data_IF_788092059442
#
_entry.id   IF_788092059442
#
_cell.length_a   1.000
_cell.length_b   1.000
_cell.length_c   1.000
_cell.angle_alpha   90.00
_cell.angle_beta   90.00
_cell.angle_gamma   90.00
#
_symmetry.space_group_name_H-M   'P 1'
#
loop_
_entity.id
_entity.type
_entity.pdbx_description
1 polymer ?
#
# COMPACT_ATOMS: atom_id res chain seq x y z
N UNK A 1 20.10 -35.54 5.94
CA UNK A 1 18.80 -35.24 5.02
C UNK A 1 17.98 -34.34 6.63
N UNK A 2 18.03 -32.80 6.24
CA UNK A 2 16.93 -32.54 6.77
C UNK A 2 14.78 -32.27 6.60
N UNK A 3 14.71 -31.88 7.00
CA UNK A 3 13.28 -32.30 7.12
C UNK A 3 12.76 -30.39 6.25
N UNK A 4 12.24 -30.71 5.51
CA UNK A 4 11.48 -29.96 4.19
C UNK A 4 10.46 -29.20 5.22
N UNK A 5 9.89 -28.05 5.48
CA UNK A 5 8.91 -27.32 6.23
C UNK A 5 7.62 -27.63 5.31
N UNK A 6 6.49 -28.62 6.46
CA UNK A 6 5.19 -28.89 5.92
C UNK A 6 4.59 -27.58 5.35
N UNK A 7 4.05 -27.34 4.45
CA UNK A 7 3.46 -26.31 4.08
C UNK A 7 2.03 -26.41 4.25
N UNK A 8 0.96 -25.28 5.13
CA UNK A 8 -0.54 -25.90 5.54
C UNK A 8 -0.67 -25.70 4.45
N UNK A 9 -1.46 -26.98 3.49
CA UNK A 9 -2.55 -26.70 2.67
C UNK A 9 -3.51 -26.39 3.00
N UNK A 10 -4.73 -25.40 2.32
CA UNK A 10 -5.84 -24.87 2.53
C UNK A 10 -6.60 -26.17 2.25
N UNK A 11 -7.72 -26.69 2.84
CA UNK A 11 -8.60 -27.95 2.92
C UNK A 11 -8.94 -27.72 1.21
N UNK A 12 -8.96 -28.86 1.09
CA UNK A 12 -9.05 -28.90 -0.79
C UNK A 12 -10.21 -28.31 -1.24
N UNK A 13 -11.45 -28.39 -0.12
CA UNK A 13 -12.77 -27.74 -0.06
C UNK A 13 -12.82 -26.17 -0.71
N UNK A 14 -12.25 -25.95 0.25
CA UNK A 14 -11.78 -24.14 -0.10
C UNK A 14 -11.03 -24.09 -0.96
N UNK A 15 -10.09 -24.43 -1.80
CA UNK A 15 -9.56 -24.18 -2.77
C UNK A 15 -10.36 -24.57 -4.07
N UNK A 16 -11.13 -25.53 -3.90
CA UNK A 16 -12.23 -25.46 -5.05
C UNK A 16 -13.31 -24.45 -5.14
N UNK A 17 -13.87 -24.40 -4.03
CA UNK A 17 -14.79 -23.00 -4.10
C UNK A 17 -14.40 -21.88 -4.55
N UNK A 18 -13.18 -21.24 -4.52
CA UNK A 18 -12.48 -20.38 -4.65
C UNK A 18 -11.93 -20.03 -6.10
N UNK A 19 -11.83 -21.30 -6.88
CA UNK A 19 -11.49 -21.80 -8.33
C UNK A 19 -12.84 -21.75 -9.07
N UNK A 20 -14.23 -22.44 -8.20
CA UNK A 20 -15.31 -22.38 -9.12
C UNK A 20 -16.16 -20.64 -9.18
N UNK A 21 -15.80 -19.73 -7.67
CA UNK A 21 -16.20 -18.70 -7.90
C UNK A 21 -15.38 -17.47 -8.88
N UNK A 22 -14.03 -18.19 -9.17
CA UNK A 22 -13.55 -17.18 -10.21
C UNK A 22 -13.88 -17.25 -11.67
N UNK A 23 -14.04 -18.50 -11.51
CA UNK A 23 -14.45 -18.84 -13.29
C UNK A 23 -16.05 -18.68 -13.08
N UNK A 24 -16.95 -18.43 -12.22
CA UNK A 24 -18.56 -18.02 -12.29
C UNK A 24 -17.89 -16.21 -12.42
N UNK A 25 -17.36 -15.67 -11.53
CA UNK A 25 -16.98 -14.53 -11.45
C UNK A 25 -16.42 -13.73 -13.20
N UNK A 26 -15.81 -14.57 -13.91
CA UNK A 26 -14.92 -14.23 -14.79
C UNK A 26 -15.71 -14.51 -16.12
N UNK A 27 -16.60 -15.56 -16.15
CA UNK A 27 -18.00 -15.87 -16.82
C UNK A 27 -19.15 -14.82 -16.81
N UNK A 28 -19.51 -14.36 -15.67
CA UNK A 28 -20.30 -12.73 -15.57
C UNK A 28 -19.81 -11.84 -16.29
N UNK A 29 -18.29 -11.73 -15.98
CA UNK A 29 -17.80 -9.92 -16.09
C UNK A 29 -17.76 -10.19 -17.63
N UNK A 30 -17.36 -11.22 -18.35
CA UNK A 30 -17.05 -10.93 -19.68
C UNK A 30 -18.74 -10.85 -20.64
N UNK A 31 -19.37 -11.37 -20.23
CA UNK A 31 -21.15 -11.15 -20.16
C UNK A 31 -21.22 -9.83 -19.97
N UNK A 32 -20.74 -9.68 -18.98
CA UNK A 32 -21.08 -7.85 -18.87
C UNK A 32 -20.17 -6.82 -19.53
N UNK A 33 -18.98 -7.48 -19.62
CA UNK A 33 -18.24 -6.39 -20.87
C UNK A 33 -18.58 -6.69 -22.37
N UNK A 34 -19.09 -7.52 -22.59
CA UNK A 34 -19.68 -7.60 -24.34
C UNK A 34 -20.80 -6.76 -24.10
N UNK A 35 -21.68 -6.55 -22.96
CA UNK A 35 -22.69 -6.17 -23.34
C UNK A 35 -22.67 -4.19 -23.24
N UNK A 36 -21.23 -4.09 -22.04
CA UNK A 36 -21.23 -2.98 -22.09
C UNK A 36 -20.41 -2.03 -23.52
N UNK A 37 -19.45 -3.39 -23.84
CA UNK A 37 -18.92 -2.79 -24.97
C UNK A 37 -19.42 -2.45 -26.35
N UNK A 38 -20.77 -3.60 -26.18
CA UNK A 38 -21.49 -3.32 -27.34
C UNK A 38 -22.89 -2.26 -27.05
N UNK A 39 -23.14 -1.97 -25.94
CA UNK A 39 -23.81 -0.72 -25.77
C UNK A 39 -23.25 0.98 -25.94
N UNK A 40 -21.93 0.71 -25.90
CA UNK A 40 -21.11 2.11 -25.76
C UNK A 40 -19.70 2.40 -27.09
N UNK A 41 -19.48 0.99 -27.28
CA UNK A 41 -18.55 1.12 -28.25
C UNK A 41 -17.44 2.00 -27.60
N UNK A 42 -16.62 2.78 -28.92
CA UNK A 42 -15.30 3.58 -28.76
C UNK A 42 -15.66 4.43 -27.32
N UNK A 43 -16.72 5.08 -27.13
CA UNK A 43 -17.35 6.10 -26.05
C UNK A 43 -17.88 5.64 -24.84
N UNK A 44 -16.93 4.53 -24.55
CA UNK A 44 -17.21 4.66 -23.22
C UNK A 44 -17.27 5.64 -22.03
N UNK A 45 -17.68 5.88 -20.91
CA UNK A 45 -17.21 6.61 -20.01
C UNK A 45 -16.38 6.51 -19.57
N UNK A 46 -14.81 7.45 -19.48
CA UNK A 46 -13.86 7.19 -18.99
C UNK A 46 -13.50 8.42 -17.53
N UNK A 47 -13.19 7.00 -16.52
CA UNK A 47 -12.38 7.77 -15.45
C UNK A 47 -11.30 7.62 -15.53
N UNK A 48 -10.68 8.88 -14.69
CA UNK A 48 -9.41 9.31 -14.78
C UNK A 48 -8.96 8.63 -13.35
N UNK A 49 -8.51 7.73 -12.66
CA UNK A 49 -7.71 7.19 -11.62
C UNK A 49 -6.63 7.91 -11.30
N UNK A 50 -6.86 9.34 -10.60
CA UNK A 50 -5.48 9.72 -9.88
C UNK A 50 -4.78 9.55 -8.42
N UNK A 51 -3.50 9.20 -8.79
CA UNK A 51 -2.92 9.11 -7.59
C UNK A 51 -2.17 9.66 -6.60
N UNK A 52 -2.14 9.27 -5.59
CA UNK A 52 -1.55 10.43 -4.77
C UNK A 52 -0.01 10.45 -5.17
N UNK A 53 -0.03 11.92 -5.53
CA UNK A 53 1.57 12.09 -6.03
C UNK A 53 2.42 13.12 -4.95
N UNK A 54 3.45 13.46 -5.24
CA UNK A 54 4.65 14.27 -4.25
C UNK A 54 5.10 15.56 -4.88
N UNK A 55 5.20 16.21 -4.39
CA UNK A 55 6.19 17.13 -4.98
C UNK A 55 7.27 17.93 -3.81
N UNK A 56 7.88 18.88 -4.16
CA UNK A 56 8.51 20.23 -3.64
C UNK A 56 8.14 21.43 -4.06
N UNK A 57 9.29 22.43 -3.59
CA UNK A 57 9.39 24.05 -4.13
C UNK A 57 10.09 23.78 -5.94
N UNK A 58 10.24 22.81 -6.31
CA UNK A 58 10.52 22.52 -7.68
C UNK A 58 9.64 22.39 -8.54
N UNK A 59 8.57 21.37 -8.31
CA UNK A 59 7.38 20.59 -8.69
C UNK A 59 6.83 19.38 -8.46
N UNK A 60 6.19 19.06 -9.01
CA UNK A 60 5.57 17.64 -8.36
C UNK A 60 5.83 16.92 -9.64
N UNK A 61 5.62 15.09 -9.42
CA UNK A 61 5.87 14.25 -10.23
C UNK A 61 4.37 13.62 -9.81
N UNK A 62 3.31 13.57 -11.01
CA UNK A 62 1.96 13.06 -10.83
C UNK A 62 2.13 11.78 -11.70
N UNK A 63 1.43 10.80 -11.00
CA UNK A 63 1.18 9.55 -12.31
C UNK A 63 -0.30 9.41 -11.90
N UNK A 64 -1.51 8.28 -12.57
CA UNK A 64 -2.32 8.03 -12.62
C UNK A 64 -2.84 7.02 -13.50
N UNK A 65 -3.88 6.72 -13.92
CA UNK A 65 -4.65 6.05 -15.10
C UNK A 65 -5.59 6.27 -15.59
N UNK A 66 -6.36 5.89 -16.52
CA UNK A 66 -7.46 6.20 -17.59
C UNK A 66 -7.91 4.84 -17.72
N UNK A 67 -9.30 4.72 -17.47
CA UNK A 67 -10.05 3.71 -17.23
C UNK A 67 -11.30 3.47 -17.98
N UNK A 68 -12.10 2.76 -19.12
CA UNK A 68 -13.12 2.79 -19.50
C UNK A 68 -14.02 2.72 -18.90
N UNK A 69 -14.59 2.42 -17.46
CA UNK A 69 -15.80 2.34 -16.74
C UNK A 69 -15.66 2.98 -15.67
N UNK A 70 -16.82 3.76 -15.16
CA UNK A 70 -17.22 4.61 -14.31
C UNK A 70 -16.89 4.03 -12.57
N UNK A 71 -16.05 4.61 -11.68
CA UNK A 71 -15.73 3.69 -10.71
C UNK A 71 -17.60 3.31 -9.99
N UNK A 72 -16.97 2.17 -9.82
CA UNK A 72 -17.90 1.36 -8.92
C UNK A 72 -17.89 1.56 -7.82
N UNK A 73 -19.22 2.51 -7.16
CA UNK A 73 -19.65 3.25 -5.97
C UNK A 73 -18.79 2.90 -4.53
N UNK A 74 -17.90 3.64 -3.92
CA UNK A 74 -17.57 2.94 -2.72
C UNK A 74 -17.97 1.84 -1.84
N UNK A 75 -17.39 1.02 -1.11
CA UNK A 75 -17.78 0.52 -0.11
C UNK A 75 -19.18 0.92 0.57
N UNK A 76 -20.28 0.88 0.50
CA UNK A 76 -21.35 1.18 1.37
C UNK A 76 -21.38 0.22 2.53
N UNK A 77 -21.35 0.95 4.54
CA UNK A 77 -21.63 0.03 5.23
C UNK A 77 -22.05 -1.44 4.99
N UNK A 78 -23.21 -1.43 4.09
CA UNK A 78 -24.15 -2.28 4.37
C UNK A 78 -24.36 -2.99 3.54
N UNK A 79 -22.58 -2.79 2.41
CA UNK A 79 -22.71 -4.08 1.28
C UNK A 79 -21.93 -5.46 1.93
N UNK A 80 -22.50 -6.66 1.61
CA UNK A 80 -22.28 -7.90 1.67
C UNK A 80 -20.91 -8.51 1.31
N UNK A 81 -20.64 -9.15 2.19
CA UNK A 81 -19.25 -9.64 1.86
C UNK A 81 -18.64 -9.74 0.30
N UNK A 82 -19.65 -10.43 -0.11
CA UNK A 82 -19.40 -10.91 -1.75
C UNK A 82 -19.34 -9.71 -2.71
N UNK A 83 -20.35 -8.43 -2.45
CA UNK A 83 -20.45 -7.31 -3.23
C UNK A 83 -19.59 -6.68 -3.04
N UNK A 84 -18.68 -6.50 -1.85
CA UNK A 84 -17.24 -5.94 -1.85
C UNK A 84 -16.29 -6.58 -2.35
N UNK A 85 -16.35 -7.94 -2.42
CA UNK A 85 -15.18 -8.76 -3.31
C UNK A 85 -15.65 -8.49 -4.49
N UNK A 86 -16.87 -8.82 -5.41
CA UNK A 86 -16.98 -8.78 -6.39
C UNK A 86 -16.38 -7.22 -7.02
N UNK A 87 -16.78 -6.32 -6.19
CA UNK A 87 -16.77 -4.58 -6.67
C UNK A 87 -14.89 -4.31 -7.17
N UNK A 88 -14.44 -5.14 -6.26
CA UNK A 88 -12.88 -5.03 -5.89
C UNK A 88 -12.55 -5.70 -6.82
N UNK A 89 -13.18 -6.70 -7.45
CA UNK A 89 -12.70 -7.20 -8.54
C UNK A 89 -12.76 -7.13 -10.10
N UNK A 90 -14.00 -6.83 -10.18
CA UNK A 90 -14.29 -5.70 -11.34
C UNK A 90 -13.95 -4.81 -11.01
N UNK A 91 -13.27 -3.79 -10.66
CA UNK A 91 -11.94 -2.43 -10.61
C UNK A 91 -10.83 -3.23 -11.31
N UNK A 92 -10.64 -4.65 -10.97
CA UNK A 92 -9.12 -4.96 -11.35
C UNK A 92 -9.10 -4.85 -12.15
N UNK A 93 -10.31 -5.65 -13.01
CA UNK A 93 -10.56 -5.55 -14.60
C UNK A 93 -11.22 -4.67 -15.70
N UNK A 94 -11.03 -3.37 -14.57
CA UNK A 94 -11.38 -1.99 -15.99
C UNK A 94 -10.52 -2.02 -16.94
N UNK A 95 -11.64 -1.56 -18.29
CA UNK A 95 -10.37 -1.70 -19.22
C UNK A 95 -9.65 -0.48 -19.42
N UNK A 96 -8.62 -0.84 -20.04
CA UNK A 96 -8.03 0.41 -19.52
C UNK A 96 -7.50 1.12 -21.22
N UNK A 97 -7.68 2.44 -21.37
CA UNK A 97 -7.87 3.30 -22.05
C UNK A 97 -6.34 4.01 -22.79
N UNK A 98 -5.59 3.15 -23.29
CA UNK A 98 -3.91 3.99 -24.03
C UNK A 98 -4.38 5.30 -24.86
N UNK A 99 -3.45 5.82 -24.81
CA UNK A 99 -2.92 7.29 -26.18
C UNK A 99 -4.39 7.96 -25.81
N UNK A 100 -4.75 8.04 -24.59
CA UNK A 100 -5.96 9.20 -24.15
C UNK A 100 -4.54 10.69 -23.78
N UNK A 101 -4.95 11.60 -24.14
CA UNK A 101 -4.40 12.55 -24.19
C UNK A 101 -5.18 13.76 -22.97
N UNK A 102 -4.10 13.83 -21.82
CA UNK A 102 -4.60 14.64 -20.96
C UNK A 102 -3.67 15.89 -20.48
N UNK A 103 -4.38 17.29 -19.81
CA UNK A 103 -3.74 18.00 -19.92
C UNK A 103 -3.70 18.10 -18.16
N UNK A 104 -2.47 18.40 -17.55
CA UNK A 104 -2.43 18.28 -16.30
C UNK A 104 -1.86 20.24 -15.72
N UNK A 105 -2.63 20.32 -14.73
CA UNK A 105 -2.22 21.95 -14.03
C UNK A 105 -1.56 21.47 -12.73
N UNK A 106 -0.60 22.41 -12.36
CA UNK A 106 -0.34 22.40 -11.11
C UNK A 106 0.32 23.92 -10.65
N UNK A 107 -0.44 24.40 -9.65
CA UNK A 107 0.83 25.81 -9.46
C UNK A 107 0.59 27.02 -10.55
N UNK A 108 -0.39 26.61 -11.66
CA UNK A 108 -0.04 27.71 -12.34
C UNK A 108 0.42 27.16 -14.05
N UNK A 109 1.14 26.47 -13.57
CA UNK A 109 1.62 25.79 -14.89
C UNK A 109 0.83 24.20 -15.29
N UNK A 110 0.76 24.12 -16.59
CA UNK A 110 -0.06 23.30 -17.63
C UNK A 110 0.81 22.21 -18.33
N UNK A 111 1.08 21.03 -18.60
CA UNK A 111 1.61 19.86 -19.34
C UNK A 111 0.91 19.31 -19.82
N UNK A 112 1.29 18.74 -20.75
CA UNK A 112 0.34 17.20 -21.66
C UNK A 112 1.04 16.00 -21.45
N UNK A 113 0.04 15.08 -21.23
CA UNK A 113 0.51 14.15 -20.99
C UNK A 113 -0.08 13.29 -21.79
N UNK A 114 0.39 11.78 -22.48
CA UNK A 114 -0.53 10.90 -23.06
C UNK A 114 -0.40 9.40 -22.09
N UNK A 115 -1.53 8.11 -21.87
CA UNK A 115 -1.32 7.66 -21.59
C UNK A 115 -1.07 5.59 -22.55
N UNK A 116 -0.10 5.31 -21.39
CA UNK A 116 0.34 4.42 -22.39
C UNK A 116 -0.45 2.96 -22.78
N UNK A 117 0.45 1.81 -23.02
CA UNK A 117 -0.58 0.81 -23.73
C UNK A 117 -1.48 0.37 -22.66
N UNK A 118 -0.94 0.41 -21.39
CA UNK A 118 -1.81 -0.16 -20.11
C UNK A 118 -2.73 1.57 -19.37
N UNK A 119 -3.14 2.15 -19.87
CA UNK A 119 -3.86 3.17 -19.68
C UNK A 119 -3.20 4.53 -18.67
N UNK A 120 -1.58 3.87 -18.27
CA UNK A 120 -0.69 5.03 -16.83
C UNK A 120 -0.28 5.89 -17.81
N UNK A 121 -0.38 7.63 -17.58
CA UNK A 121 0.08 8.42 -17.14
C UNK A 121 1.09 8.82 -15.88
N UNK A 122 2.03 9.47 -16.89
CA UNK A 122 3.09 9.93 -15.61
C UNK A 122 3.07 11.41 -16.14
N UNK A 123 3.50 12.52 -15.34
CA UNK A 123 4.19 13.22 -16.16
C UNK A 123 5.03 14.30 -14.95
N UNK A 124 5.88 14.99 -14.64
CA UNK A 124 6.79 15.78 -14.13
C UNK A 124 6.21 17.38 -14.24
N UNK A 125 5.95 17.82 -13.70
CA UNK A 125 5.59 19.59 -13.39
C UNK A 125 6.69 20.41 -12.92
N UNK A 126 7.01 21.23 -13.23
CA UNK A 126 8.65 21.81 -12.76
C UNK A 126 7.35 23.48 -12.35
N UNK A 127 7.68 23.79 -11.46
CA UNK A 127 7.07 25.05 -10.87
C UNK A 127 7.89 25.75 -10.14
N UNK A 128 9.51 26.64 -10.94
CA UNK A 128 10.49 26.89 -10.00
C UNK A 128 9.71 28.64 -10.08
N UNK A 129 10.07 28.95 -8.75
CA UNK A 129 9.45 29.92 -8.12
C UNK A 129 8.33 30.20 -8.07
N UNK A 130 7.42 29.36 -8.03
CA UNK A 130 6.20 28.98 -7.69
C UNK A 130 5.54 28.98 -5.94
N UNK A 131 4.75 30.05 -5.32
CA UNK A 131 5.00 29.71 -3.94
C UNK A 131 4.43 28.32 -3.19
N UNK A 132 5.16 27.51 -2.58
CA UNK A 132 4.55 26.24 -1.77
C UNK A 132 3.58 26.62 -1.04
N UNK A 133 2.20 25.89 -1.13
CA UNK A 133 1.51 25.69 -0.11
C UNK A 133 1.80 25.56 1.45
N UNK A 134 1.91 25.95 2.80
CA UNK A 134 1.57 25.53 3.88
C UNK A 134 1.45 24.07 4.23
N UNK A 135 0.14 23.59 3.59
CA UNK A 135 -0.61 22.41 3.60
C UNK A 135 0.56 21.55 3.09
N UNK A 136 -0.03 20.09 4.25
CA UNK A 136 0.95 18.83 3.76
C UNK A 136 0.06 18.38 2.09
N UNK A 137 -0.98 18.80 1.58
CA UNK A 137 -1.45 18.14 0.98
C UNK A 137 -1.94 19.76 -0.09
N UNK A 138 -1.50 19.58 -1.30
CA UNK A 138 -2.52 20.83 -2.29
C UNK A 138 -2.56 19.84 -3.37
N UNK A 139 -3.50 20.65 -4.25
CA UNK A 139 -4.30 19.89 -5.60
C UNK A 139 -3.37 20.27 -6.88
N UNK A 140 -3.34 19.41 -7.88
CA UNK A 140 -3.32 19.14 -9.02
C UNK A 140 -4.64 18.82 -9.63
N UNK A 141 -4.82 19.35 -10.82
CA UNK A 141 -5.68 18.88 -12.11
C UNK A 141 -5.36 18.47 -12.67
N UNK A 142 -6.32 17.02 -13.24
CA UNK A 142 -6.03 16.05 -14.43
C UNK A 142 -7.10 16.21 -15.39
N UNK A 143 -7.46 16.57 -16.17
CA UNK A 143 -8.59 16.66 -17.17
C UNK A 143 -8.06 16.31 -18.70
N UNK A 144 -9.47 15.23 -19.29
CA UNK A 144 -9.06 15.05 -20.82
C UNK A 144 -8.77 15.88 -21.31
N UNK A 145 -7.78 16.20 -22.76
CA UNK A 145 -7.30 17.33 -23.55
C UNK A 145 -8.47 17.88 -24.12
N UNK A 146 -9.60 17.76 -24.03
CA UNK A 146 -10.69 18.56 -24.37
C UNK A 146 -11.35 19.42 -23.66
N UNK A 147 -11.21 19.40 -22.15
CA UNK A 147 -11.49 19.95 -21.06
C UNK A 147 -12.28 19.37 -20.12
N UNK A 148 -12.54 17.86 -20.70
CA UNK A 148 -13.73 17.26 -20.02
C UNK A 148 -13.12 16.12 -18.95
N UNK A 149 -14.05 15.86 -18.06
CA UNK A 149 -13.63 14.92 -16.59
C UNK A 149 -12.11 15.70 -15.63
N UNK A 150 -12.48 16.86 -15.43
CA UNK A 150 -11.69 17.16 -14.77
C UNK A 150 -11.60 16.20 -13.29
N UNK A 151 -10.19 15.91 -12.76
CA UNK A 151 -10.22 15.01 -11.31
C UNK A 151 -9.08 15.63 -10.80
N UNK A 152 -9.52 16.33 -9.74
CA UNK A 152 -8.25 16.47 -8.64
C UNK A 152 -7.29 15.53 -8.27
N UNK A 153 -6.20 15.45 -8.16
CA UNK A 153 -4.84 15.08 -8.33
C UNK A 153 -4.27 15.43 -6.28
N UNK A 154 -4.38 14.88 -5.21
CA UNK A 154 -3.66 14.87 -4.13
C UNK A 154 -1.92 14.96 -4.53
N UNK A 155 -1.19 15.93 -4.24
CA UNK A 155 -0.25 16.40 -3.99
C UNK A 155 0.42 16.65 -2.82
N UNK A 156 1.27 15.75 -2.40
CA UNK A 156 1.85 15.51 -0.79
C UNK A 156 2.99 16.75 -1.17
N UNK A 157 3.27 17.55 -0.05
CA UNK A 157 4.40 18.55 -0.17
C UNK A 157 5.52 18.39 0.70
N UNK A 158 6.66 18.52 0.92
CA UNK A 158 7.97 18.07 1.42
C UNK A 158 8.37 19.35 1.49
N UNK A 159 8.34 20.06 2.62
CA UNK A 159 8.87 21.73 2.74
C UNK A 159 9.17 21.75 3.95
N UNK A 160 9.97 23.08 4.30
CA UNK A 160 10.90 23.14 4.90
C UNK A 160 10.27 22.77 6.45
N UNK A 161 8.68 22.91 6.82
CA UNK A 161 8.72 22.29 7.86
C UNK A 161 8.47 20.53 8.63
N UNK A 162 9.24 19.78 7.71
CA UNK A 162 9.14 18.58 8.23
C UNK A 162 10.39 18.57 8.37
N UNK A 163 10.93 17.39 9.64
CA UNK A 163 11.71 17.12 10.29
C UNK A 163 12.54 16.32 9.56
N UNK A 164 11.92 15.25 9.21
CA UNK A 164 12.08 13.64 8.60
C UNK A 164 10.68 13.38 7.72
N UNK A 165 11.41 12.27 6.87
CA UNK A 165 10.57 11.32 6.00
C UNK A 165 10.56 10.26 6.85
N UNK A 166 9.38 9.23 6.48
CA UNK A 166 8.96 7.81 6.76
C UNK A 166 8.99 7.03 5.01
N UNK A 167 9.64 6.38 5.26
CA UNK A 167 9.55 5.60 4.10
C UNK A 167 9.15 3.62 4.57
N UNK A 168 7.86 3.64 4.26
CA UNK A 168 7.76 2.65 4.71
C UNK A 168 7.24 1.42 3.88
N UNK A 169 7.61 -0.06 3.98
CA UNK A 169 7.07 -1.21 3.40
C UNK A 169 5.35 -1.25 3.32
N UNK A 170 4.73 -1.26 2.77
CA UNK A 170 3.10 -1.81 3.06
C UNK A 170 3.01 -3.25 3.51
N UNK A 171 3.42 -4.34 3.08
CA UNK A 171 3.38 -5.99 3.57
C UNK A 171 3.82 -6.08 4.07
N UNK A 172 3.11 -7.18 5.17
CA UNK A 172 3.29 -7.57 6.19
C UNK A 172 4.15 -6.24 7.24
N UNK A 173 4.17 -5.28 6.87
CA UNK A 173 4.77 -4.13 7.58
C UNK A 173 3.50 -2.91 7.96
N UNK A 174 2.23 -2.88 7.55
CA UNK A 174 1.29 -2.24 7.40
C UNK A 174 0.16 -3.21 7.54
N UNK A 175 -0.05 -4.35 6.54
CA UNK A 175 -1.00 -5.29 6.39
C UNK A 175 0.04 -7.06 6.93
N UNK A 176 -0.44 -7.86 7.40
CA UNK A 176 -0.58 -9.36 7.42
C UNK A 176 -0.60 -10.06 6.35
N UNK A 177 0.30 -10.60 5.53
CA UNK A 177 0.25 -11.17 4.27
C UNK A 177 0.62 -12.41 4.43
N UNK A 178 -0.40 -13.47 5.00
CA UNK A 178 -0.11 -15.32 4.67
C UNK A 178 -0.14 -15.63 3.46
N UNK A 179 0.21 -15.40 2.41
CA UNK A 179 0.41 -16.01 0.87
C UNK A 179 1.55 -16.39 0.20
N UNK A 180 1.88 -17.50 0.05
CA UNK A 180 2.66 -18.09 -0.97
C UNK A 180 1.65 -18.84 -2.14
N UNK A 181 1.09 -17.95 -3.15
CA UNK A 181 0.55 -18.69 -4.29
C UNK A 181 0.76 -17.94 -5.23
N UNK A 182 0.92 -16.88 -6.60
CA UNK A 182 0.98 -15.86 -6.86
C UNK A 182 0.01 -15.62 -8.33
N UNK A 183 -0.86 -16.09 -8.96
CA UNK A 183 -1.15 -15.22 -10.23
C UNK A 183 -2.83 -14.79 -9.83
N UNK A 184 -2.80 -16.15 -9.38
CA UNK A 184 -4.96 -15.99 -9.05
C UNK A 184 -5.31 -16.01 -7.47
N UNK A 185 -4.60 -16.66 -6.60
CA UNK A 185 -4.57 -16.68 -5.56
C UNK A 185 -4.23 -15.56 -4.71
N UNK A 186 -2.81 -14.75 -5.23
CA UNK A 186 -2.50 -13.63 -4.70
C UNK A 186 -3.47 -12.94 -4.90
N UNK A 187 -4.28 -12.81 -5.78
CA UNK A 187 -5.27 -11.51 -6.24
C UNK A 187 -6.10 -11.71 -5.42
N UNK A 188 -6.53 -12.80 -5.42
CA UNK A 188 -7.90 -13.51 -4.70
C UNK A 188 -8.00 -13.37 -2.93
N UNK A 189 -6.50 -13.84 -2.61
CA UNK A 189 -6.25 -13.78 -1.35
C UNK A 189 -5.95 -12.53 -0.84
N UNK A 190 -5.18 -11.57 -1.59
CA UNK A 190 -4.91 -9.80 -1.50
C UNK A 190 -6.78 -9.41 -1.17
N UNK A 191 -7.67 -9.80 -2.43
CA UNK A 191 -8.70 -9.19 -2.47
C UNK A 191 -9.73 -9.78 -1.24
N UNK A 192 -9.51 -10.87 -1.13
CA UNK A 192 -10.17 -11.19 0.64
C UNK A 192 -9.81 -10.76 2.22
N UNK A 193 -8.48 -11.02 2.09
CA UNK A 193 -7.74 -10.04 2.95
C UNK A 193 -7.86 -8.71 3.10
N UNK A 194 -7.85 -8.28 1.77
CA UNK A 194 -6.96 -6.48 2.14
C UNK A 194 -8.10 -5.69 3.39
N UNK A 195 -9.97 -6.34 3.34
CA UNK A 195 -10.82 -5.94 3.87
C UNK A 195 -10.61 -6.93 5.15
N UNK A 196 -10.46 -7.42 5.64
CA UNK A 196 -10.42 -8.55 6.44
C UNK A 196 -9.20 -8.70 7.15
N UNK A 197 -8.14 -8.21 6.54
CA UNK A 197 -7.05 -8.12 7.49
C UNK A 197 -6.89 -7.03 8.70
N UNK A 198 -6.38 -7.25 9.38
CA UNK A 198 -6.73 -6.16 10.87
C UNK A 198 -5.13 -5.46 10.33
N UNK A 199 -4.77 -4.13 9.99
CA UNK A 199 -3.61 -3.27 10.57
C UNK A 199 -3.06 -4.19 11.37
N UNK A 200 -1.58 -3.72 10.99
CA UNK A 200 -0.68 -4.03 12.30
C UNK A 200 -0.88 -3.81 13.59
N UNK A 201 -0.59 -3.77 14.36
CA UNK A 201 -1.08 -3.50 15.82
C UNK A 201 -0.55 -2.27 16.33
N UNK A 202 -1.26 -1.17 16.22
CA UNK A 202 -0.26 0.37 16.87
C UNK A 202 -0.53 0.94 15.41
N UNK A 203 -0.22 0.17 14.04
CA UNK A 203 0.49 0.78 12.86
C UNK A 203 -0.49 2.60 12.77
N UNK A 204 -1.59 2.59 12.83
CA UNK A 204 -2.41 4.12 12.69
C UNK A 204 -1.97 4.93 13.30
N UNK A 205 -1.50 4.27 14.63
CA UNK A 205 -1.71 5.64 15.49
C UNK A 205 -0.48 6.10 15.17
N UNK A 206 0.55 5.18 15.23
CA UNK A 206 2.12 5.24 14.87
C UNK A 206 2.67 6.14 13.91
N UNK A 207 1.75 5.88 12.87
CA UNK A 207 2.40 6.64 11.45
C UNK A 207 1.70 8.07 11.59
N UNK A 208 0.36 8.07 12.24
CA UNK A 208 -0.33 9.52 12.73
C UNK A 208 0.78 10.23 13.58
N UNK A 209 1.35 9.86 14.69
CA UNK A 209 2.37 10.12 15.33
C UNK A 209 4.03 10.81 14.67
N UNK A 210 4.46 9.38 13.79
CA UNK A 210 5.95 9.92 13.52
C UNK A 210 5.20 11.27 12.53
N UNK A 211 4.15 11.28 11.26
CA UNK A 211 3.66 12.23 10.64
C UNK A 211 3.75 13.88 11.41
N UNK A 212 2.86 13.40 12.36
CA UNK A 212 2.81 14.92 13.64
C UNK A 212 4.49 15.05 13.82
N UNK A 213 5.23 14.32 14.45
CA UNK A 213 6.28 14.77 14.83
C UNK A 213 6.71 14.66 16.21
N UNK A 214 7.59 15.24 16.83
CA UNK A 214 7.98 15.89 18.41
C UNK A 214 6.79 17.13 18.29
N UNK A 215 5.90 17.26 19.53
CA UNK A 215 5.31 18.57 19.29
C UNK A 215 4.04 18.66 18.98
N UNK A 216 3.99 17.25 17.89
CA UNK A 216 2.40 17.04 17.22
C UNK A 216 1.73 18.19 16.05
N UNK A 217 2.85 19.32 15.84
CA UNK A 217 2.82 20.17 14.76
C UNK A 217 3.11 20.14 13.68
N UNK A 218 4.13 19.29 13.24
CA UNK A 218 5.42 19.47 12.30
C UNK A 218 4.84 17.93 11.48
N UNK A 219 4.42 18.65 9.92
CA UNK A 219 4.00 17.89 8.89
C UNK A 219 4.84 16.57 8.05
N UNK A 220 5.55 15.75 8.91
CA UNK A 220 6.62 14.80 8.04
C UNK A 220 5.93 14.20 6.98
N UNK A 221 6.48 13.41 5.50
CA UNK A 221 5.98 13.26 4.62
C UNK A 221 6.25 11.47 5.26
N UNK A 222 4.95 10.77 4.63
CA UNK A 222 5.02 9.59 4.56
C UNK A 222 4.93 8.97 3.21
N UNK A 223 5.64 8.21 3.24
CA UNK A 223 6.05 7.70 1.56
C UNK A 223 5.85 5.85 1.97
N UNK A 224 5.07 5.24 0.92
CA UNK A 224 4.68 3.71 1.36
C UNK A 224 5.28 3.07 -0.24
N UNK A 225 6.19 2.08 -0.34
CA UNK A 225 6.89 0.92 -1.42
C UNK A 225 6.31 0.27 -0.85
N UNK A 226 5.87 -0.86 -1.78
CA UNK A 226 5.40 -1.81 -2.22
C UNK A 226 5.71 -2.87 -3.22
N UNK A 227 5.82 -4.15 -2.87
CA UNK A 227 6.24 -5.28 -4.05
C UNK A 227 5.19 -5.50 -4.92
N UNK A 228 3.85 -5.24 -4.22
CA UNK A 228 2.60 -5.03 -4.94
C UNK A 228 2.31 -4.46 -6.38
N UNK A 229 1.90 -5.27 -7.56
CA UNK A 229 1.73 -4.56 -8.76
C UNK A 229 0.67 -3.37 -8.72
N UNK A 230 0.88 -2.32 -9.61
CA UNK A 230 0.51 -0.80 -10.22
C UNK A 230 -1.23 -1.40 -9.99
N UNK A 231 -2.13 -2.19 -10.16
CA UNK A 231 -3.60 -2.54 -10.23
C UNK A 231 -4.03 -2.72 -8.43
N UNK A 232 -2.95 -2.85 -7.76
CA UNK A 232 -3.52 -2.72 -6.57
C UNK A 232 -3.94 -1.83 -6.02
N UNK A 233 -3.46 -0.71 -6.55
CA UNK A 233 -3.19 0.87 -6.06
C UNK A 233 -4.72 1.31 -5.49
N UNK A 234 -6.00 1.23 -6.17
CA UNK A 234 -6.66 1.69 -5.44
C UNK A 234 -7.42 0.99 -4.04
N UNK A 235 -7.33 -0.63 -4.06
CA UNK A 235 -7.22 -1.85 -2.47
C UNK A 235 -6.34 -1.19 -1.71
N UNK A 236 -5.22 -0.81 -2.20
CA UNK A 236 -4.34 -0.07 -1.37
C UNK A 236 -4.60 1.02 -0.38
N UNK A 237 -4.98 1.82 -1.31
CA UNK A 237 -5.41 3.15 -0.62
C UNK A 237 -6.67 3.37 -0.26
N UNK A 238 -7.75 2.40 -0.41
CA UNK A 238 -9.21 2.29 0.04
C UNK A 238 -8.96 0.95 1.55
N UNK A 239 -8.04 0.52 1.47
CA UNK A 239 -7.47 0.01 3.28
C UNK A 239 -6.74 0.50 4.26
N UNK A 240 -5.81 1.89 3.49
CA UNK A 240 -5.26 2.61 4.15
C UNK A 240 -6.16 3.65 4.90
N UNK A 241 -7.53 4.24 3.88
CA UNK A 241 -8.21 5.24 4.12
C UNK A 241 -9.23 4.44 6.01
N UNK A 242 -9.73 2.88 5.14
CA UNK A 242 -10.72 2.41 6.00
C UNK A 242 -10.26 2.16 7.82
N UNK A 243 -8.40 2.08 7.47
CA UNK A 243 -7.87 1.95 8.67
C UNK A 243 -7.42 2.77 9.57
N UNK A 244 -7.76 4.66 9.01
CA UNK A 244 -7.32 5.38 9.41
C UNK A 244 -5.79 5.40 9.43
N UNK A 245 -4.71 5.28 8.45
CA UNK A 245 -3.51 4.88 7.88
C UNK A 245 -3.47 6.77 7.26
N UNK A 246 -2.33 7.18 7.86
CA UNK A 246 -1.72 8.52 7.11
C UNK A 246 -2.20 8.69 5.72
N UNK A 247 -2.76 9.16 4.86
CA UNK A 247 -2.47 8.82 3.47
C UNK A 247 -0.97 9.26 3.01
N UNK A 248 -0.77 9.13 2.10
CA UNK A 248 1.34 8.94 1.82
C UNK A 248 0.96 8.54 -0.04
N UNK A 249 2.25 9.10 -1.11
CA UNK A 249 2.16 8.37 -2.26
C UNK A 249 2.25 7.37 -1.89
N UNK A 250 2.18 6.22 -2.71
CA UNK A 250 2.28 4.73 -3.16
C UNK A 250 2.83 4.28 -4.25
N UNK A 251 4.19 4.19 -3.90
CA UNK A 251 4.92 3.15 -5.07
C UNK A 251 4.89 1.46 -4.71
N UNK A 252 4.54 1.61 -6.34
CA UNK A 252 4.29 0.17 -6.59
C UNK A 252 5.58 -0.22 -7.70
N UNK A 253 5.19 -1.88 -7.43
CA UNK A 253 5.99 -2.51 -8.97
C UNK A 253 5.25 -2.15 -10.34
N UNK A 254 6.35 -1.88 -11.06
CA UNK A 254 5.82 -2.31 -12.53
C UNK A 254 5.74 -3.75 -12.70
N UNK A 255 4.90 -4.34 -13.21
CA UNK A 255 5.01 -5.66 -13.52
C UNK A 255 4.98 -5.93 -14.92
N UNK A 256 4.71 -4.56 -15.92
CA UNK A 256 4.77 -4.25 -17.20
C UNK A 256 5.11 -5.29 -18.36
N UNK A 257 4.46 -6.26 -19.43
CA UNK A 257 4.78 -6.97 -20.43
C UNK A 257 6.06 -6.62 -21.36
N UNK A 258 6.79 -5.68 -21.05
CA UNK A 258 7.62 -4.78 -21.81
C UNK A 258 8.66 -5.71 -21.42
N UNK A 259 9.43 -6.61 -22.77
CA UNK A 259 10.96 -7.07 -22.92
C UNK A 259 11.88 -6.50 -22.19
N UNK A 260 11.65 -5.11 -22.43
CA UNK A 260 12.87 -4.20 -22.34
C UNK A 260 12.85 -3.78 -20.68
N UNK A 261 11.96 -4.17 -20.43
CA UNK A 261 11.74 -3.51 -18.49
C UNK A 261 11.68 -4.95 -17.44
N UNK A 262 11.83 -6.05 -17.78
CA UNK A 262 11.91 -6.96 -17.39
C UNK A 262 13.34 -7.72 -16.83
N UNK A 263 14.35 -7.01 -17.76
CA UNK A 263 15.61 -7.35 -17.21
C UNK A 263 16.68 -6.28 -15.80
N UNK A 264 16.26 -5.41 -15.83
CA UNK A 264 16.25 -4.35 -14.36
C UNK A 264 15.63 -4.78 -13.19
N UNK A 265 14.60 -5.55 -13.32
CA UNK A 265 14.33 -5.41 -11.21
C UNK A 265 13.39 -6.36 -10.88
N UNK A 266 14.35 -7.63 -11.40
CA UNK A 266 14.17 -9.41 -11.09
C UNK A 266 14.44 -9.17 -9.56
N UNK A 267 13.67 -8.79 -8.52
CA UNK A 267 13.91 -9.07 -7.11
C UNK A 267 13.33 -7.53 -6.25
N UNK A 268 13.81 -7.71 -4.96
CA UNK A 268 13.03 -6.95 -4.08
C UNK A 268 13.85 -5.34 -4.18
N UNK A 269 14.92 -5.11 -5.47
CA UNK A 269 15.70 -3.83 -5.44
C UNK A 269 14.57 -2.99 -5.95
N UNK A 270 13.81 -2.77 -6.29
CA UNK A 270 12.74 -1.40 -6.83
C UNK A 270 12.93 -0.46 -5.30
N UNK A 271 12.41 -1.42 -4.06
CA UNK A 271 12.56 -0.26 -3.02
C UNK A 271 13.12 0.18 -2.82
N UNK A 272 14.60 -0.30 -2.85
CA UNK A 272 16.50 0.58 -2.26
C UNK A 272 16.12 1.61 -3.30
N UNK A 273 15.79 1.11 -4.90
CA UNK A 273 16.03 2.35 -5.82
C UNK A 273 14.86 3.70 -5.24
N UNK A 274 13.87 3.17 -4.92
CA UNK A 274 13.21 4.34 -4.59
C UNK A 274 13.31 4.93 -3.43
N UNK A 275 13.56 4.23 -2.75
CA UNK A 275 14.46 4.88 -1.32
C UNK A 275 15.54 5.73 -2.12
N UNK A 276 16.46 5.46 -2.57
CA UNK A 276 17.62 6.33 -2.84
C UNK A 276 16.49 7.59 -3.81
N UNK A 277 15.82 7.56 -4.50
CA UNK A 277 14.89 8.30 -5.64
C UNK A 277 14.78 9.15 -4.31
N UNK A 278 14.16 9.26 -3.40
CA UNK A 278 13.08 10.01 -2.58
C UNK A 278 14.45 10.41 -2.14
N UNK A 279 15.45 10.28 -1.42
CA UNK A 279 16.84 10.17 -0.35
C UNK A 279 16.97 11.56 -1.09
N UNK A 280 17.46 11.08 -2.65
CA UNK A 280 18.25 12.28 -3.21
C UNK A 280 17.61 13.18 -3.63
N UNK A 281 16.07 13.35 -3.77
CA UNK A 281 15.34 14.41 -3.75
C UNK A 281 14.95 15.48 -2.87
N UNK A 282 15.16 15.02 -1.74
CA UNK A 282 14.93 15.72 -0.48
C UNK A 282 16.21 16.08 0.10
N UNK A 283 17.38 16.27 -0.01
CA UNK A 283 18.80 16.38 0.46
C UNK A 283 18.79 16.70 1.68
N UNK A 284 17.82 17.65 2.22
CA UNK A 284 18.06 18.20 3.55
C UNK A 284 17.22 17.43 4.81
N UNK A 285 16.18 16.58 4.00
CA UNK A 285 15.46 15.38 4.90
C UNK A 285 16.02 14.40 5.34
N UNK A 286 16.06 13.72 6.98
CA UNK A 286 16.26 12.58 7.13
C UNK A 286 15.06 11.82 7.25
N UNK A 287 15.85 10.27 7.48
CA UNK A 287 14.57 9.31 7.18
C UNK A 287 14.47 8.63 7.80
N UNK A 288 13.18 8.12 8.63
CA UNK A 288 12.95 6.61 9.51
C UNK A 288 12.84 5.69 8.19
N UNK A 289 13.31 4.29 8.41
CA UNK A 289 13.13 3.43 6.96
C UNK A 289 12.14 2.55 8.14
N UNK A 290 10.95 2.11 7.39
CA UNK A 290 9.79 0.66 7.76
C UNK A 290 10.03 -0.54 7.23
N UNK A 291 10.17 -1.82 7.92
CA UNK A 291 9.89 -2.36 6.82
C UNK A 291 9.63 -4.09 7.45
N UNK A 292 9.26 -5.21 7.01
CA UNK A 292 9.18 -6.54 7.90
C UNK A 292 10.42 -7.62 7.28
N UNK A 293 10.07 -8.23 8.32
CA UNK A 293 11.31 -9.47 8.57
C UNK A 293 10.81 -10.85 7.34
N UNK A 294 9.37 -10.90 6.76
CA UNK A 294 9.42 -11.47 5.79
C UNK A 294 9.76 -11.25 4.70
N UNK A 295 10.13 -10.72 4.25
CA UNK A 295 10.92 -10.18 3.05
C UNK A 295 12.66 -9.73 3.10
N UNK A 296 12.82 -8.82 1.99
CA UNK A 296 14.44 -8.28 1.88
C UNK A 296 14.37 -7.26 2.38
N UNK A 297 13.58 -6.74 2.99
CA UNK A 297 14.30 -5.77 3.88
C UNK A 297 14.74 -4.72 4.76
N UNK A 298 15.67 -6.34 5.03
CA UNK A 298 16.21 -5.54 6.41
C UNK A 298 17.63 -5.61 5.86
N UNK A 299 17.38 -6.57 4.56
CA UNK A 299 19.06 -6.34 3.38
C UNK A 299 19.05 -5.37 2.78
N UNK A 300 17.89 -4.52 2.35
CA UNK A 300 17.87 -3.42 1.40
C UNK A 300 18.01 -2.16 2.59
N UNK A 301 17.67 -2.28 3.64
CA UNK A 301 17.38 -1.20 4.54
C UNK A 301 18.97 -0.50 5.20
N UNK A 302 19.82 -2.12 5.43
CA UNK A 302 21.42 -2.09 5.73
C UNK A 302 21.91 -1.52 5.13
N UNK A 303 21.86 -1.45 3.34
CA UNK A 303 22.30 -0.92 2.12
C UNK A 303 22.25 0.03 2.09
N UNK A 304 21.27 0.51 2.34
CA UNK A 304 20.55 2.06 2.60
C UNK A 304 21.57 2.69 3.56
N UNK A 305 21.59 2.22 4.66
CA UNK A 305 22.30 2.94 6.25
C UNK A 305 23.84 2.72 5.89
N UNK A 306 24.22 1.98 4.97
CA UNK A 306 25.60 1.88 4.59
C UNK A 306 25.81 3.30 3.70
N UNK A 307 24.95 3.36 2.46
CA UNK A 307 24.56 4.76 1.59
C UNK A 307 24.53 5.88 1.80
N UNK A 308 23.79 5.72 2.92
CA UNK A 308 23.47 7.61 3.24
C UNK A 308 23.61 7.64 4.51
N UNK A 309 24.53 6.83 5.47
CA UNK A 309 24.91 7.22 6.65
C UNK A 309 23.66 8.08 7.94
N UNK A 310 24.12 8.95 8.41
CA UNK A 310 23.52 10.23 9.13
C UNK A 310 22.07 10.53 8.80
N UNK A 311 22.02 10.44 6.95
CA UNK A 311 20.60 10.79 6.33
C UNK A 311 19.64 10.03 6.69
N UNK A 312 19.58 8.40 7.54
CA UNK A 312 18.73 7.30 7.83
C UNK A 312 19.01 7.47 9.95
N UNK A 313 17.73 8.19 10.11
CA UNK A 313 17.93 8.22 11.42
C UNK A 313 17.04 7.06 12.17
N UNK A 314 16.33 6.29 12.21
CA UNK A 314 16.15 5.02 12.66
C UNK A 314 15.52 3.93 11.46
N UNK A 315 16.03 2.45 11.83
CA UNK A 315 15.65 1.47 10.85
C UNK A 315 14.62 0.72 11.53
N UNK A 316 13.23 0.32 11.16
CA UNK A 316 12.81 -0.64 12.04
C UNK A 316 12.31 -1.97 11.48
N UNK A 317 12.46 -3.30 11.57
CA UNK A 317 12.52 -4.37 10.98
C UNK A 317 11.20 -4.81 11.49
N UNK A 318 10.17 -5.23 11.28
CA UNK A 318 8.88 -5.47 12.25
C UNK A 318 8.76 -7.31 12.27
N UNK A 319 8.70 -7.93 13.31
CA UNK A 319 8.97 -9.03 13.11
C UNK A 319 7.44 -9.15 13.10
N UNK A 320 7.24 -10.52 11.90
CA UNK A 320 6.13 -10.98 11.15
C UNK A 320 5.20 -11.86 12.45
N UNK A 321 6.60 -12.82 12.87
CA UNK A 321 5.85 -13.91 14.01
C UNK A 321 6.43 -13.67 15.54
N UNK A 322 6.24 -12.84 15.71
CA UNK A 322 6.66 -12.67 17.25
C UNK A 322 6.64 -13.53 17.99
N UNK A 323 7.42 -13.98 18.61
CA UNK A 323 7.60 -15.13 19.99
C UNK A 323 7.73 -16.94 19.07
N UNK A 324 7.96 -16.56 18.48
CA UNK A 324 8.56 -17.97 17.26
C UNK A 324 9.51 -17.53 17.11
N UNK A 325 10.67 -18.82 17.20
CA UNK A 325 12.01 -18.74 16.86
C UNK A 325 12.04 -18.61 15.26
N UNK A 326 12.66 -18.26 14.56
CA UNK A 326 12.48 -18.64 12.85
C UNK A 326 13.89 -18.27 12.13
N UNK A 327 14.47 -19.19 11.14
CA UNK A 327 15.54 -18.72 10.55
C UNK A 327 15.49 -16.87 10.24
N UNK A 328 14.46 -16.44 9.89
CA UNK A 328 14.45 -14.98 9.04
C UNK A 328 14.89 -14.35 10.64
N UNK A 329 14.71 -14.53 12.03
CA UNK A 329 14.98 -13.62 12.79
C UNK A 329 16.73 -13.88 12.84
N UNK A 330 17.36 -14.64 12.37
CA UNK A 330 18.77 -14.75 12.64
C UNK A 330 19.21 -13.79 11.26
N UNK A 331 18.64 -14.33 10.13
CA UNK A 331 18.89 -13.60 9.09
C UNK A 331 19.02 -11.79 9.47
N UNK A 332 17.45 -11.47 9.90
CA UNK A 332 17.73 -10.03 10.17
C UNK A 332 18.59 -9.56 11.63
N UNK A 333 18.96 -10.19 12.29
CA UNK A 333 19.74 -9.89 13.56
C UNK A 333 21.22 -9.80 12.56
N UNK A 334 21.80 -10.81 11.61
CA UNK A 334 22.69 -10.65 11.04
C UNK A 334 22.92 -9.47 9.98
N UNK A 335 21.92 -8.82 9.58
CA UNK A 335 21.95 -7.55 8.90
C UNK A 335 22.29 -6.33 10.35
N UNK A 336 21.48 -6.46 11.03
CA UNK A 336 21.50 -5.71 12.29
C UNK A 336 23.19 -5.25 12.97
N UNK A 337 23.37 -6.40 13.19
CA UNK A 337 25.12 -6.49 13.56
C UNK A 337 25.86 -5.63 12.33
N UNK A 338 25.50 -6.30 10.97
CA UNK A 338 26.47 -4.95 10.26
C UNK A 338 26.30 -3.90 10.17
N UNK A 339 25.16 -3.11 10.14
CA UNK A 339 24.69 -2.46 10.51
C UNK A 339 24.86 -1.40 12.00
N UNK A 340 25.31 -2.24 12.92
CA UNK A 340 25.78 -1.90 14.58
C UNK A 340 26.98 -1.00 14.29
N UNK A 341 27.94 -0.94 13.20
CA UNK A 341 29.76 -0.19 13.40
C UNK A 341 29.12 1.21 12.98
N UNK A 342 27.92 1.02 12.61
CA UNK A 342 27.30 2.78 11.81
C UNK A 342 26.79 3.38 12.73
N UNK A 343 26.61 5.30 12.56
CA UNK A 343 25.64 6.04 13.24
C UNK A 343 24.45 5.71 13.35
N UNK A 344 23.48 4.56 12.23
CA UNK A 344 22.47 4.15 12.13
C UNK A 344 21.75 3.43 13.24
N UNK A 345 20.71 3.39 14.20
CA UNK A 345 19.96 2.47 14.93
C UNK A 345 19.14 1.36 14.02
N UNK A 346 19.47 0.57 14.14
CA UNK A 346 18.54 -0.61 12.97
C UNK A 346 18.20 -1.60 14.16
N UNK A 347 16.77 -2.01 14.19
CA UNK A 347 15.92 -2.79 15.41
C UNK A 347 14.89 -3.56 14.74
N UNK A 348 15.21 -4.70 15.03
CA UNK A 348 14.15 -6.18 15.08
C UNK A 348 12.86 -5.46 15.99
N UNK A 349 11.84 -5.49 15.63
CA UNK A 349 10.36 -5.07 16.45
C UNK A 349 9.35 -6.26 16.64
N UNK A 350 8.84 -6.33 17.57
CA UNK A 350 7.51 -6.97 17.91
C UNK A 350 6.15 -6.34 17.23
N UNK A 351 6.11 -4.56 17.29
CA UNK A 351 4.75 -3.97 17.17
C UNK A 351 4.95 -2.99 17.28
N UNK A 352 3.81 -1.94 16.84
CA UNK A 352 4.14 -0.68 16.87
C UNK A 352 4.48 0.13 18.19
N UNK A 353 4.00 -0.35 19.16
CA UNK A 353 4.96 0.51 20.71
C UNK A 353 6.44 0.28 20.68
N UNK A 354 6.66 -0.89 20.25
CA UNK A 354 8.59 -1.11 20.30
C UNK A 354 8.96 0.47 19.48
N UNK A 355 8.59 0.06 18.40
CA UNK A 355 8.66 1.74 17.41
C UNK A 355 8.74 2.80 18.02
N UNK A 356 7.63 2.94 18.54
CA UNK A 356 7.08 4.40 19.43
C UNK A 356 7.91 4.95 20.48
N UNK A 357 8.73 3.76 21.45
CA UNK A 357 9.01 4.00 22.13
C UNK A 357 10.43 4.20 22.09
N UNK A 358 10.81 3.54 21.15
CA UNK A 358 12.47 4.19 20.57
C UNK A 358 12.78 5.52 19.81
N UNK A 359 11.88 5.22 19.01
CA UNK A 359 11.31 7.15 18.49
C UNK A 359 11.30 8.29 19.38
N UNK A 360 10.59 7.69 20.13
CA UNK A 360 10.23 9.01 20.89
C UNK A 360 12.18 9.18 22.27
N UNK A 361 12.72 8.30 22.31
CA UNK A 361 14.22 8.37 22.70
C UNK A 361 14.94 9.34 22.08
N UNK A 362 14.95 8.97 20.64
CA UNK A 362 15.06 10.00 19.70
C UNK A 362 14.76 11.37 19.33
N UNK A 363 13.67 11.55 20.10
CA UNK A 363 12.93 12.77 19.81
C UNK A 363 12.08 13.08 18.69
N UNK A 364 11.79 12.20 18.03
CA UNK A 364 10.66 11.79 17.15
C UNK A 364 9.47 12.24 16.68
N UNK A 365 8.80 11.58 18.03
CA UNK A 365 7.46 11.33 18.57
C UNK A 365 7.48 12.89 19.78
N UNK A 366 5.93 12.83 19.91
CA UNK A 366 5.19 13.50 21.36
C UNK A 366 5.47 12.24 22.36
N UNK A 367 5.47 12.83 23.18
CA UNK A 367 5.69 11.64 24.37
C UNK A 367 3.88 11.58 24.94
N UNK A 368 2.97 12.03 24.41
CA UNK A 368 1.52 12.25 24.47
C UNK A 368 0.99 10.90 23.71
N UNK A 369 2.14 10.77 22.38
CA UNK A 369 1.38 9.66 21.50
C UNK A 369 1.88 8.37 21.83
N UNK A 370 2.42 7.98 23.19
CA UNK A 370 2.91 6.58 23.55
C UNK A 370 1.16 6.01 23.96
N UNK A 371 0.83 6.96 25.24
CA UNK A 371 -0.54 5.99 25.21
C UNK A 371 -1.55 5.47 24.47
N UNK A 372 -1.89 6.67 23.11
CA UNK A 372 -2.58 6.10 22.34
C UNK A 372 -2.02 4.72 21.59
N UNK A 373 -1.00 4.62 21.13
CA UNK A 373 -0.47 3.98 20.67
C UNK A 373 -0.53 2.18 21.32
N UNK A 374 0.06 2.54 22.33
CA UNK A 374 -0.28 1.03 23.41
C UNK A 374 -1.52 1.11 23.44
N UNK A 375 -2.59 1.59 24.18
CA UNK A 375 -3.99 1.29 23.87
C UNK A 375 -4.99 0.61 22.33
N UNK A 376 -4.17 0.96 21.58
CA UNK A 376 -4.68 0.64 19.93
C UNK A 376 -3.73 -1.12 20.48
N UNK A 377 -2.23 -1.04 20.10
CA UNK A 377 -1.78 -2.64 20.40
C UNK A 377 -2.27 -3.34 21.18
N UNK A 378 -2.74 -2.98 22.54
CA UNK A 378 -3.83 -3.70 23.59
C UNK A 378 -5.36 -3.74 23.20
N UNK A 379 -5.61 -3.29 22.13
CA UNK A 379 -7.09 -3.82 21.53
C UNK A 379 -7.04 -4.65 20.85
N UNK A 380 -6.15 -4.69 19.45
CA UNK A 380 -5.93 -5.61 18.56
C UNK A 380 -5.29 -6.61 18.86
N UNK A 381 -4.24 -6.86 20.33
CA UNK A 381 -4.21 -8.00 20.80
C UNK A 381 -5.63 -9.04 21.49
N UNK A 382 -6.25 -8.38 22.45
CA UNK A 382 -7.64 -8.41 22.42
C UNK A 382 -8.72 -9.04 21.27
N UNK A 383 -8.58 -8.96 20.58
CA UNK A 383 -9.41 -9.47 19.42
C UNK A 383 -9.27 -10.70 19.03
N UNK A 384 -9.92 -11.66 19.11
CA UNK A 384 -9.75 -12.93 18.25
C UNK A 384 -9.45 -13.00 16.99
N UNK A 385 -8.39 -13.99 16.68
CA UNK A 385 -7.47 -13.85 15.53
C UNK A 385 -8.54 -14.90 14.43
N UNK A 386 -8.55 -14.49 13.15
CA UNK A 386 -9.89 -14.81 12.27
C UNK A 386 -9.95 -16.17 12.21
N UNK A 387 -9.07 -17.00 12.42
CA UNK A 387 -9.48 -18.34 12.62
C UNK A 387 -10.17 -18.78 13.98
N UNK A 388 -10.30 -18.05 14.62
CA UNK A 388 -10.80 -17.88 16.33
C UNK A 388 -12.53 -17.22 16.34
N UNK A 389 -12.16 -16.70 15.08
CA UNK A 389 -13.36 -15.67 14.88
C UNK A 389 -14.21 -16.71 14.52
N UNK A 390 -14.16 -17.07 12.83
CA UNK A 390 -14.86 -18.06 12.16
C UNK A 390 -14.53 -19.31 12.94
N UNK A 391 -14.03 -19.73 14.02
CA UNK A 391 -14.28 -20.84 14.67
C UNK A 391 -15.49 -20.22 15.83
N UNK A 392 -15.51 -19.50 16.46
CA UNK A 392 -16.45 -19.03 17.24
C UNK A 392 -18.09 -18.78 16.46
N UNK A 393 -17.97 -17.93 15.06
CA UNK A 393 -18.70 -17.73 14.30
C UNK A 393 -19.89 -19.39 13.84
N UNK A 394 -18.93 -20.27 13.68
CA UNK A 394 -19.33 -21.69 13.21
C UNK A 394 -19.70 -22.06 14.46
N UNK A 395 -19.46 -22.26 15.74
CA UNK A 395 -19.77 -22.39 17.03
C UNK A 395 -21.40 -22.21 17.12
N UNK A 396 -21.44 -20.66 17.30
CA UNK A 396 -22.87 -20.22 17.09
C UNK A 396 -23.65 -20.58 16.10
N UNK A 397 -23.87 -20.79 14.70
CA UNK A 397 -24.74 -21.29 13.93
C UNK A 397 -24.56 -22.85 13.74
N UNK A 398 -24.08 -23.61 14.69
CA UNK A 398 -24.32 -24.70 15.16
C UNK A 398 -25.47 -25.09 16.52
N UNK A 399 -25.02 -23.81 17.46
CA UNK A 399 -25.85 -23.89 18.81
C UNK A 399 -27.22 -23.29 18.22
N UNK A 400 -27.17 -21.97 16.99
CA UNK A 400 -28.74 -21.64 17.53
C UNK A 400 -29.33 -22.11 15.95
N UNK A 401 -29.05 -23.37 15.20
CA UNK A 401 -29.96 -24.38 14.14
C UNK A 401 -29.99 -23.76 13.30
N UNK A 402 -29.40 -22.59 12.81
CA UNK A 402 -29.61 -22.42 11.50
C UNK A 402 -28.33 -22.41 10.51
N UNK A 403 -29.07 -24.07 9.69
CA UNK A 403 -28.37 -24.80 9.08
C UNK A 403 -29.50 -24.58 8.27
N UNK A 404 -29.86 -23.45 7.23
CA UNK A 404 -30.50 -23.50 6.14
C UNK A 404 -29.94 -24.49 4.95
N UNK A 405 -30.29 -26.27 5.02
CA UNK A 405 -30.41 -26.75 3.80
C UNK A 405 -30.30 -25.94 2.62
N UNK A 406 -29.59 -26.24 1.56
CA UNK A 406 -29.49 -25.87 0.49
C UNK A 406 -30.92 -26.80 -0.45
N UNK A 407 -31.98 -26.15 -1.21
CA UNK A 407 -33.29 -26.61 -0.96
C UNK A 407 -32.83 -27.45 -2.40
N UNK A 408 -33.38 -28.76 -2.07
CA UNK A 408 -33.78 -29.63 -3.16
C UNK A 408 -35.21 -29.04 -3.80
N UNK A 409 -34.90 -28.90 -4.95
CA UNK A 409 -36.51 -29.44 -5.91
C UNK A 409 -35.60 -28.63 -7.29
#
# INVERSE_FOLDING_TARGET
MTPTPSRRRWPAHVTKYLQEFVIDADEHLDSARRRYAARFGGDAPKHIAAYRAHGDAGGADLSGRVLASAPLGGPKEDDGWWDNLLNTYRRFESDEVPGVALEIAFRGVRVRATTDAEGYYHARIDTPGAPMSDALWENASVALADGTLLTPQPVLQVGDGADFGVISDIDDTILHSSILDWKTAAQLTFLHNARTRKPLRGAATLYRALQAGAGGTRRNPVFYVSSSPWNLYDLLDDFMELNAIPPGPVFLRDIGMDPGKFVKTAGHGHKLDRARELIARHPRLRWVLVGDSGQADAELYAAAAREFGERILAIYIRDVDPGTEDPRDAFVDGWIEQVAGTAVPMLRVADSLAIAEHALGLGLLDAASLDGIAAEVQRARARPTLPEAAADEAKEKVVTGDVSQPGAS
#
